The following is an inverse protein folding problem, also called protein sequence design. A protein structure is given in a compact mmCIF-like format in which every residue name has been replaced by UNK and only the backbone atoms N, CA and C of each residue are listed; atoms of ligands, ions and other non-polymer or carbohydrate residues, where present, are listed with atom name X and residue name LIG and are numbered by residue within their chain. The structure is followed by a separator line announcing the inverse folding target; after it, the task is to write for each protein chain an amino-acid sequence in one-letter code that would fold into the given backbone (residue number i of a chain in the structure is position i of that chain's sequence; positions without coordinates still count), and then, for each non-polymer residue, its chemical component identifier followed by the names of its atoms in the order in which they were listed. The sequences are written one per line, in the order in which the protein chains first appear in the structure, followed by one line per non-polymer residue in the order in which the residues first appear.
data_IF_912534198812
#
_entry.id   IF_912534198812
#
_cell.length_a   1.000
_cell.length_b   1.000
_cell.length_c   1.000
_cell.angle_alpha   90.00
_cell.angle_beta   90.00
_cell.angle_gamma   90.00
#
_symmetry.space_group_name_H-M   'P 1'
#
loop_
_entity.id
_entity.type
_entity.pdbx_description
1 polymer ?
#
# COMPACT_ATOMS: atom_id res chain seq x y z
N UNK A 1 -19.86 7.13 -71.73
CA UNK A 1 -19.04 7.30 -73.21
C UNK A 1 -17.75 7.11 -72.37
N UNK A 2 -17.42 5.70 -72.53
CA UNK A 2 -16.55 5.42 -74.04
C UNK A 2 -15.37 5.02 -73.85
N UNK A 3 -14.81 4.03 -73.41
CA UNK A 3 -13.27 3.60 -73.91
C UNK A 3 -13.24 2.96 -75.23
N UNK A 4 -12.24 2.37 -75.25
CA UNK A 4 -10.53 2.57 -74.81
C UNK A 4 -10.13 2.64 -76.67
N UNK A 5 -9.17 2.15 -77.10
CA UNK A 5 -7.88 1.59 -76.03
C UNK A 5 -6.51 1.77 -77.16
N UNK A 6 -4.76 1.01 -76.24
CA UNK A 6 -4.54 0.47 -77.28
C UNK A 6 -3.39 -0.36 -76.36
N UNK A 7 -2.71 -2.03 -75.71
CA UNK A 7 -2.15 -2.69 -76.30
C UNK A 7 -0.84 -2.34 -76.79
N UNK A 8 0.17 -2.03 -76.37
CA UNK A 8 1.00 -3.85 -75.99
C UNK A 8 2.22 -3.77 -77.31
N UNK A 9 3.57 -4.78 -77.57
CA UNK A 9 4.33 -5.12 -75.82
C UNK A 9 5.52 -5.14 -76.89
N UNK A 10 7.02 -5.56 -76.08
CA UNK A 10 8.12 -5.81 -76.14
C UNK A 10 9.37 -5.58 -75.49
N UNK A 11 9.60 -7.41 -74.64
CA UNK A 11 10.87 -8.52 -74.88
C UNK A 11 11.98 -6.91 -75.62
N UNK A 12 12.88 -7.76 -74.98
CA UNK A 12 13.98 -8.52 -74.21
C UNK A 12 15.24 -7.76 -73.37
N UNK A 13 16.00 -8.41 -72.70
CA UNK A 13 17.52 -8.70 -72.50
C UNK A 13 17.39 -9.12 -71.25
N UNK A 14 17.93 -10.24 -70.99
CA UNK A 14 18.65 -11.13 -70.24
C UNK A 14 20.30 -10.82 -70.23
N UNK A 15 21.04 -10.11 -69.27
CA UNK A 15 22.70 -10.87 -69.38
C UNK A 15 22.83 -10.38 -67.99
N UNK A 16 23.63 -11.43 -67.45
CA UNK A 16 25.15 -11.38 -66.60
C UNK A 16 24.77 -10.88 -65.33
N UNK A 17 25.42 -11.88 -64.24
CA UNK A 17 25.51 -10.83 -62.89
C UNK A 17 26.09 -12.56 -62.29
N UNK A 18 27.03 -13.23 -63.02
CA UNK A 18 28.06 -14.23 -62.08
C UNK A 18 28.80 -14.23 -60.58
N UNK A 19 28.06 -14.83 -59.49
CA UNK A 19 28.88 -15.13 -58.64
C UNK A 19 28.62 -16.18 -57.44
N UNK A 20 29.63 -17.37 -57.83
CA UNK A 20 29.63 -18.73 -56.88
C UNK A 20 29.78 -18.25 -55.69
N UNK A 21 29.35 -18.56 -54.31
CA UNK A 21 29.40 -19.51 -53.33
C UNK A 21 28.90 -20.11 -52.65
N UNK A 22 29.32 -21.93 -53.00
CA UNK A 22 29.07 -22.70 -52.25
C UNK A 22 29.43 -22.89 -50.73
N UNK A 23 28.99 -23.53 -50.29
CA UNK A 23 29.25 -24.33 -48.69
C UNK A 23 28.80 -23.75 -47.67
N UNK A 24 28.76 -24.28 -46.40
CA UNK A 24 27.61 -25.48 -46.14
C UNK A 24 26.64 -25.50 -45.01
N UNK A 25 25.49 -26.46 -45.11
CA UNK A 25 25.03 -26.57 -43.90
C UNK A 25 25.27 -26.78 -42.68
N UNK A 26 24.92 -26.07 -41.46
CA UNK A 26 25.57 -26.15 -40.14
C UNK A 26 24.34 -26.93 -39.97
N UNK A 27 24.52 -27.68 -39.53
CA UNK A 27 23.92 -29.09 -38.60
C UNK A 27 24.97 -28.43 -36.55
N UNK A 28 24.21 -27.45 -36.20
CA UNK A 28 24.32 -27.60 -35.16
C UNK A 28 23.22 -26.96 -33.60
N UNK A 29 22.00 -28.08 -33.53
CA UNK A 29 21.72 -28.03 -32.42
C UNK A 29 22.78 -28.32 -31.29
N UNK A 30 22.98 -27.09 -30.42
CA UNK A 30 23.62 -27.19 -29.00
C UNK A 30 22.41 -26.72 -28.21
N UNK A 31 22.05 -27.87 -27.93
CA UNK A 31 20.95 -27.93 -26.38
C UNK A 31 22.00 -27.55 -25.30
N UNK A 32 21.52 -25.91 -24.79
CA UNK A 32 22.30 -25.81 -23.33
C UNK A 32 21.88 -26.93 -22.90
N UNK A 33 22.38 -27.38 -22.11
CA UNK A 33 22.43 -27.89 -20.87
C UNK A 33 21.92 -27.18 -19.94
N UNK A 34 20.46 -27.18 -19.50
CA UNK A 34 19.96 -26.42 -18.49
C UNK A 34 20.40 -27.31 -16.59
N UNK A 35 21.37 -27.01 -16.40
CA UNK A 35 21.66 -27.31 -15.10
C UNK A 35 20.20 -27.18 -14.59
N UNK A 36 20.23 -27.74 -13.85
CA UNK A 36 19.04 -28.40 -12.89
C UNK A 36 20.31 -28.27 -11.65
N UNK A 37 19.80 -26.74 -11.21
CA UNK A 37 20.23 -26.15 -9.66
C UNK A 37 18.32 -26.83 -9.35
N UNK A 38 18.92 -28.18 -8.53
CA UNK A 38 17.97 -28.43 -7.38
C UNK A 38 17.47 -27.39 -6.57
N UNK A 39 16.03 -26.78 -6.14
CA UNK A 39 16.09 -25.88 -5.33
C UNK A 39 16.40 -26.35 -4.25
N UNK A 40 17.81 -26.42 -3.95
CA UNK A 40 17.90 -26.53 -2.31
C UNK A 40 16.46 -25.57 -1.32
N UNK A 41 16.49 -26.31 -0.56
CA UNK A 41 14.74 -25.78 0.56
C UNK A 41 15.52 -24.57 0.82
N UNK A 42 14.87 -23.18 0.36
CA UNK A 42 15.59 -22.25 1.27
C UNK A 42 14.68 -22.52 2.35
N UNK A 43 15.32 -23.04 3.39
CA UNK A 43 14.81 -22.83 4.70
C UNK A 43 14.57 -21.24 4.88
N UNK A 44 12.89 -20.82 4.80
CA UNK A 44 12.57 -19.51 4.92
C UNK A 44 12.64 -19.33 6.44
N UNK A 45 13.92 -18.70 6.91
CA UNK A 45 14.40 -18.20 7.76
C UNK A 45 12.50 -17.25 7.92
N UNK A 46 12.23 -17.25 9.17
CA UNK A 46 11.25 -16.40 9.87
C UNK A 46 11.73 -14.91 9.27
N UNK A 47 11.13 -14.10 8.54
CA UNK A 47 11.50 -12.79 7.99
C UNK A 47 10.21 -11.71 8.85
N UNK A 48 11.39 -11.52 10.20
CA UNK A 48 10.80 -10.68 10.81
C UNK A 48 10.05 -8.86 10.07
N UNK A 49 8.95 -9.13 10.50
CA UNK A 49 8.22 -8.12 9.43
C UNK A 49 8.77 -6.99 10.08
N UNK A 50 9.74 -6.34 9.86
CA UNK A 50 10.66 -4.62 10.48
C UNK A 50 9.91 -3.90 9.28
N UNK A 51 8.84 -3.01 9.35
CA UNK A 51 8.45 -1.85 8.61
C UNK A 51 9.44 -0.80 8.99
N UNK A 52 9.68 -0.14 8.10
CA UNK A 52 10.85 1.10 8.36
C UNK A 52 9.97 2.47 9.19
N UNK A 53 10.12 3.29 10.37
CA UNK A 53 9.77 4.84 10.75
C UNK A 53 8.68 5.05 9.73
N UNK A 54 8.94 5.59 8.10
CA UNK A 54 8.12 6.17 7.63
C UNK A 54 6.72 5.21 7.57
N UNK A 55 7.06 3.90 6.77
CA UNK A 55 5.54 3.28 6.65
C UNK A 55 4.95 2.67 7.98
N UNK A 56 5.81 2.64 9.01
CA UNK A 56 5.02 2.62 10.36
C UNK A 56 4.29 3.90 11.12
N UNK A 57 4.93 5.51 10.40
CA UNK A 57 4.12 6.40 10.69
C UNK A 57 2.71 6.62 9.42
N UNK A 58 2.96 6.11 8.65
CA UNK A 58 2.08 6.18 7.31
C UNK A 58 0.94 5.29 7.69
N UNK A 59 1.00 3.88 8.31
CA UNK A 59 0.14 3.15 8.68
C UNK A 59 -1.10 3.81 9.62
N UNK A 60 -0.11 4.61 10.72
CA UNK A 60 -0.79 4.84 12.09
C UNK A 60 -1.25 6.49 11.50
N UNK A 61 -1.16 7.18 10.56
CA UNK A 61 -1.75 7.99 9.87
C UNK A 61 -3.08 7.73 8.93
N UNK A 62 -2.88 6.57 8.25
CA UNK A 62 -4.14 5.96 7.61
C UNK A 62 -5.00 5.24 8.57
N UNK A 63 -4.61 4.46 9.59
CA UNK A 63 -5.86 3.59 10.41
C UNK A 63 -6.30 4.70 11.48
N UNK A 64 -5.67 6.32 11.75
CA UNK A 64 -6.42 7.20 12.16
C UNK A 64 -7.11 7.54 11.70
N UNK A 65 -7.38 7.88 10.08
CA UNK A 65 -8.07 8.45 9.04
C UNK A 65 -9.76 7.37 8.68
N UNK A 66 -9.35 5.69 9.74
CA UNK A 66 -10.26 5.27 9.77
C UNK A 66 -10.02 4.26 8.60
N UNK A 67 -8.78 4.57 7.69
CA UNK A 67 -9.13 3.70 6.63
C UNK A 67 -7.79 1.89 7.34
N UNK A 68 -8.51 1.01 6.96
CA UNK A 68 -7.75 -0.57 6.96
C UNK A 68 -6.28 -0.57 6.56
N UNK A 69 -5.02 -1.26 7.23
CA UNK A 69 -3.62 -1.40 6.51
C UNK A 69 -3.48 -2.95 6.87
N UNK A 70 -2.99 -3.47 5.70
CA UNK A 70 -2.61 -4.67 5.37
C UNK A 70 -1.16 -4.52 4.96
N UNK A 71 -0.27 -5.49 5.82
CA UNK A 71 1.27 -5.83 5.69
C UNK A 71 1.29 -6.83 5.47
N UNK A 72 2.14 -7.45 4.17
CA UNK A 72 2.48 -8.41 3.88
C UNK A 72 3.51 -9.09 4.52
N UNK A 73 3.86 -10.02 5.05
CA UNK A 73 4.51 -10.92 5.93
C UNK A 73 6.13 -11.48 5.56
N UNK A 74 6.06 -11.55 4.55
CA UNK A 74 7.26 -11.90 3.79
C UNK A 74 7.99 -10.84 3.46
N UNK A 75 7.77 -9.92 3.34
CA UNK A 75 8.41 -8.81 2.49
C UNK A 75 8.11 -7.16 2.98
N UNK A 76 6.58 -6.97 3.73
CA UNK A 76 6.32 -5.94 4.91
C UNK A 76 5.77 -4.94 3.59
N UNK A 77 5.66 -5.50 2.23
CA UNK A 77 4.47 -4.54 1.58
C UNK A 77 3.05 -3.89 2.43
N UNK A 78 2.97 -3.01 2.29
CA UNK A 78 1.66 -2.00 2.84
C UNK A 78 1.30 -1.69 1.79
N UNK A 79 -0.56 -2.28 2.26
CA UNK A 79 -1.61 -2.16 0.94
C UNK A 79 -2.37 -1.50 2.38
N UNK A 80 -2.76 -0.07 1.55
CA UNK A 80 -3.96 0.89 2.71
C UNK A 80 -5.53 0.69 1.75
N UNK A 81 -6.37 0.42 2.47
CA UNK A 81 -7.72 0.28 1.87
C UNK A 81 -9.07 1.16 2.58
N UNK A 82 -9.01 2.11 1.46
CA UNK A 82 -10.11 3.41 2.15
C UNK A 82 -11.09 2.47 1.68
N UNK A 83 -12.38 2.28 2.34
CA UNK A 83 -13.66 1.95 2.36
C UNK A 83 -14.63 2.62 1.80
N UNK A 84 -14.75 2.83 -0.09
CA UNK A 84 -16.10 3.95 -0.51
C UNK A 84 -17.37 3.68 0.12
N UNK A 85 -18.08 3.08 0.61
CA UNK A 85 -19.18 3.28 1.51
C UNK A 85 -18.55 4.09 2.78
N UNK A 86 -17.82 4.02 3.30
CA UNK A 86 -17.67 5.13 4.61
C UNK A 86 -16.51 6.46 3.62
N UNK A 87 -15.87 6.32 3.10
CA UNK A 87 -15.30 7.49 2.14
C UNK A 87 -15.84 7.33 0.96
N UNK A 88 -17.03 8.35 0.51
CA UNK A 88 -17.15 8.96 -0.68
C UNK A 88 -16.19 9.40 -1.53
N UNK A 89 -14.88 9.67 -1.23
CA UNK A 89 -13.74 10.35 -1.89
C UNK A 89 -12.26 8.98 -2.45
N UNK A 90 -12.97 7.83 -2.18
CA UNK A 90 -12.05 6.70 -2.00
C UNK A 90 -12.73 6.18 -3.51
N UNK A 91 -11.47 5.55 -4.14
CA UNK A 91 -11.56 5.02 -5.62
C UNK A 91 -12.29 3.60 -5.27
N UNK A 92 -13.19 3.51 -5.89
CA UNK A 92 -13.73 1.47 -5.73
C UNK A 92 -13.21 0.96 -6.10
N UNK A 93 -11.81 1.26 -7.62
CA UNK A 93 -11.25 0.01 -8.36
C UNK A 93 -10.67 -0.12 -7.49
N UNK A 94 -9.96 0.76 -6.73
CA UNK A 94 -8.52 0.52 -6.04
C UNK A 94 -9.07 -0.48 -4.84
N UNK A 95 -9.82 0.06 -4.09
CA UNK A 95 -10.49 -0.74 -2.68
C UNK A 95 -10.53 -1.91 -3.65
N UNK A 96 -11.43 -2.46 -4.53
CA UNK A 96 -11.33 -3.83 -4.89
C UNK A 96 -10.29 -4.86 -5.13
N UNK A 97 -9.67 -3.70 -6.09
CA UNK A 97 -8.29 -4.45 -6.15
C UNK A 97 -7.06 -5.03 -5.34
N UNK A 98 -7.38 -4.16 -4.12
CA UNK A 98 -6.50 -4.58 -2.65
C UNK A 98 -7.59 -5.46 -2.31
N UNK A 99 -8.89 -5.80 -1.89
CA UNK A 99 -9.78 -6.38 -1.16
C UNK A 99 -9.71 -7.62 -2.32
N UNK A 100 -9.08 -7.78 -3.62
CA UNK A 100 -8.88 -9.21 -4.21
C UNK A 100 -7.11 -9.45 -4.15
N UNK A 101 -6.72 -8.93 -4.11
CA UNK A 101 -4.98 -9.13 -3.25
C UNK A 101 -5.04 -9.72 -2.23
N UNK A 102 -5.69 -9.37 -1.15
CA UNK A 102 -5.50 -9.76 0.26
C UNK A 102 -6.40 -10.88 0.54
N UNK A 103 -7.92 -11.32 -0.53
CA UNK A 103 -8.47 -12.72 -0.27
C UNK A 103 -8.44 -13.49 -1.02
N UNK A 104 -7.08 -13.17 -1.59
CA UNK A 104 -6.19 -14.35 -2.89
C UNK A 104 -5.37 -15.05 -2.07
N UNK A 105 -4.70 -14.57 -0.52
CA UNK A 105 -3.75 -15.03 0.56
C UNK A 105 -3.84 -14.45 1.60
N UNK A 106 -5.45 -14.59 2.54
CA UNK A 106 -4.97 -13.55 3.52
C UNK A 106 -4.46 -13.83 4.82
N UNK A 107 -3.42 -15.23 4.57
CA UNK A 107 -2.66 -15.58 5.92
C UNK A 107 -1.03 -14.75 5.37
N UNK A 108 -1.19 -14.46 4.47
CA UNK A 108 0.13 -13.55 3.84
C UNK A 108 0.20 -12.53 4.48
N UNK A 109 -1.07 -11.67 5.26
CA UNK A 109 -1.42 -10.15 5.52
C UNK A 109 -1.29 -10.42 7.06
N UNK A 110 -0.40 -9.06 7.54
CA UNK A 110 -0.74 -8.35 9.05
C UNK A 110 -1.94 -7.50 8.70
N UNK A 111 -3.42 -8.21 9.32
CA UNK A 111 -4.58 -6.81 9.25
C UNK A 111 -4.31 -5.70 10.20
N UNK A 112 -3.92 -4.60 10.60
CA UNK A 112 -4.50 -3.48 11.26
C UNK A 112 -5.57 -2.96 10.82
N UNK A 113 -6.76 -3.51 11.90
CA UNK A 113 -7.29 -2.86 12.33
C UNK A 113 -7.58 -1.11 12.58
N UNK A 114 -8.61 -0.19 12.49
CA UNK A 114 -8.90 0.64 12.69
C UNK A 114 -8.88 0.01 14.88
N UNK A 115 -8.01 1.62 15.02
CA UNK A 115 -7.84 1.46 16.49
C UNK A 115 -9.50 1.31 17.35
N UNK A 116 -10.02 0.94 18.17
CA UNK A 116 -11.47 0.92 18.83
C UNK A 116 -11.53 1.82 19.74
N UNK A 117 -13.01 2.50 19.34
CA UNK A 117 -13.33 4.17 19.85
C UNK A 117 -12.93 4.19 21.39
N UNK A 118 -13.31 3.26 21.96
CA UNK A 118 -12.61 3.32 23.67
C UNK A 118 -11.02 3.65 23.90
N UNK A 119 -10.08 2.71 23.16
CA UNK A 119 -8.72 3.01 23.25
C UNK A 119 -8.38 4.24 22.85
N UNK A 120 -9.06 4.88 21.52
CA UNK A 120 -9.00 6.35 21.42
C UNK A 120 -9.23 7.36 22.16
N UNK A 121 -10.85 6.92 23.17
CA UNK A 121 -10.77 7.56 24.02
C UNK A 121 -9.84 7.90 25.71
N UNK A 122 -9.22 6.57 25.27
CA UNK A 122 -8.14 6.56 26.80
C UNK A 122 -7.30 7.32 26.08
N UNK A 123 -6.75 7.59 24.85
CA UNK A 123 -5.23 8.56 24.53
C UNK A 123 -5.68 10.06 24.75
N UNK A 124 -7.06 10.26 24.10
CA UNK A 124 -7.36 11.61 24.58
C UNK A 124 -7.74 11.99 26.51
N UNK A 125 -7.97 10.92 26.58
CA UNK A 125 -7.97 11.24 28.54
C UNK A 125 -6.42 11.44 28.80
N UNK A 126 -5.37 10.41 28.53
CA UNK A 126 -3.90 10.53 28.51
C UNK A 126 -3.05 11.75 27.94
N UNK A 127 -3.86 12.40 27.27
CA UNK A 127 -3.58 13.71 26.53
C UNK A 127 -4.22 14.96 27.70
N UNK A 128 -5.31 14.53 27.92
CA UNK A 128 -5.97 15.38 28.86
C UNK A 128 -4.89 15.41 30.60
N UNK A 129 -4.67 14.75 30.81
CA UNK A 129 -3.99 14.42 31.87
C UNK A 129 -2.18 15.51 32.23
N UNK A 130 -2.09 15.35 31.08
CA UNK A 130 -0.62 16.17 30.69
C UNK A 130 -0.77 17.75 30.67
N UNK A 131 -2.18 18.36 30.12
CA UNK A 131 -2.58 19.63 30.18
C UNK A 131 -2.11 20.98 31.68
N UNK A 132 -1.17 21.83 31.31
CA UNK A 132 -1.04 22.08 32.60
C UNK A 132 -1.81 23.23 32.51
N UNK A 133 -2.85 23.86 31.49
CA UNK A 133 -3.92 24.99 31.09
C UNK A 133 -4.98 24.73 31.98
N UNK A 134 -4.96 25.34 33.26
CA UNK A 134 -6.40 24.75 33.46
C UNK A 134 -7.91 24.67 32.99
N UNK A 135 -7.89 25.96 32.10
CA UNK A 135 -9.04 26.18 31.40
C UNK A 135 -9.16 24.90 30.28
N UNK A 136 -8.31 25.18 29.51
CA UNK A 136 -8.58 23.84 28.83
C UNK A 136 -8.44 22.54 29.22
N UNK A 137 -7.58 22.15 30.81
CA UNK A 137 -7.85 20.67 31.24
C UNK A 137 -9.13 20.49 31.71
N UNK A 138 -10.16 21.19 32.34
CA UNK A 138 -11.34 21.37 32.45
C UNK A 138 -12.37 21.32 31.48
N UNK A 139 -11.80 21.97 30.33
CA UNK A 139 -12.82 22.01 29.03
C UNK A 139 -12.82 20.43 28.33
N UNK A 140 -11.93 19.64 28.60
CA UNK A 140 -11.16 18.69 27.31
C UNK A 140 -11.64 17.30 28.48
N UNK A 141 -11.82 17.56 29.98
CA UNK A 141 -12.38 16.74 30.96
C UNK A 141 -13.79 16.28 30.98
N UNK A 142 -14.40 17.89 30.51
CA UNK A 142 -16.17 17.83 30.14
C UNK A 142 -16.24 17.10 28.93
N UNK A 143 -15.29 18.11 27.83
CA UNK A 143 -16.09 17.38 26.60
C UNK A 143 -16.12 15.97 26.37
N UNK A 144 -14.98 15.45 27.29
CA UNK A 144 -15.07 13.55 27.23
C UNK A 144 -16.09 13.13 27.84
N UNK A 145 -16.45 13.29 28.60
CA UNK A 145 -18.02 13.00 29.42
C UNK A 145 -19.30 13.14 28.84
N UNK A 146 -18.94 14.02 27.66
CA UNK A 146 -20.62 14.60 26.44
C UNK A 146 -20.85 13.54 25.15
N UNK A 147 -21.72 13.65 24.64
CA UNK A 147 -21.74 12.60 24.03
C UNK A 147 -21.28 13.24 22.38
N UNK A 148 -20.68 12.48 21.48
CA UNK A 148 -19.86 12.95 20.63
C UNK A 148 -18.32 13.45 21.35
N UNK A 149 -17.43 12.75 22.37
CA UNK A 149 -16.34 12.96 22.73
C UNK A 149 -15.44 13.63 22.05
N UNK A 150 -15.10 12.82 21.02
CA UNK A 150 -13.90 13.17 19.76
C UNK A 150 -14.07 14.24 19.00
N UNK A 151 -15.48 14.75 18.62
CA UNK A 151 -15.68 16.18 18.27
C UNK A 151 -16.16 16.78 19.14
N UNK A 152 -16.35 17.07 20.05
CA UNK A 152 -16.48 18.16 21.29
C UNK A 152 -14.86 18.47 21.82
N UNK A 153 -13.80 17.31 22.05
CA UNK A 153 -12.82 17.81 22.83
C UNK A 153 -11.64 18.32 21.61
N UNK A 154 -11.57 18.16 19.93
CA UNK A 154 -11.43 19.11 18.78
C UNK A 154 -11.94 19.89 18.99
N UNK A 155 -12.92 20.11 19.17
CA UNK A 155 -13.49 21.81 18.69
C UNK A 155 -12.84 22.36 20.37
N UNK A 156 -12.79 21.94 21.60
CA UNK A 156 -12.48 22.95 22.48
C UNK A 156 -10.60 22.92 22.38
N UNK A 157 -10.09 22.13 21.56
CA UNK A 157 -8.51 22.01 21.62
C UNK A 157 -8.14 23.41 20.42
N UNK A 158 -9.18 23.57 19.32
CA UNK A 158 -9.31 24.75 18.57
C UNK A 158 -8.70 25.99 19.02
N UNK A 159 -9.37 26.19 19.80
CA UNK A 159 -9.14 27.49 20.75
C UNK A 159 -7.86 27.50 21.44
N UNK A 160 -6.82 26.49 21.03
CA UNK A 160 -5.81 26.79 21.96
C UNK A 160 -4.33 26.13 20.96
N UNK A 161 -4.25 26.63 20.38
CA UNK A 161 -3.06 26.34 18.76
C UNK A 161 -1.97 25.47 19.47
N UNK A 162 -1.25 26.33 20.57
CA UNK A 162 -0.21 25.57 20.51
C UNK A 162 -0.37 24.06 21.55
N UNK A 163 -1.49 23.74 22.20
CA UNK A 163 -2.21 22.56 22.47
C UNK A 163 -2.29 21.80 22.15
N UNK A 164 -2.88 22.11 20.82
CA UNK A 164 -3.42 21.42 19.43
C UNK A 164 -2.33 21.16 18.85
N UNK A 165 -1.28 21.84 18.43
CA UNK A 165 -0.10 20.91 17.95
C UNK A 165 0.54 19.78 18.95
N UNK A 166 0.59 20.15 19.94
CA UNK A 166 0.81 19.15 21.11
C UNK A 166 0.35 17.63 21.06
N UNK A 167 -1.20 18.00 20.83
CA UNK A 167 -1.73 17.17 20.81
C UNK A 167 -1.73 16.40 19.39
N UNK A 168 -1.19 16.82 18.49
CA UNK A 168 -1.13 16.72 16.96
C UNK A 168 -0.29 14.90 17.18
N UNK A 169 0.87 16.04 17.68
CA UNK A 169 2.15 15.00 17.82
C UNK A 169 1.76 13.88 18.85
N UNK A 170 1.47 14.14 19.96
CA UNK A 170 1.00 12.80 21.06
C UNK A 170 0.29 11.94 20.43
N UNK A 171 -0.96 12.59 19.86
CA UNK A 171 -1.64 11.30 19.12
C UNK A 171 -1.03 10.56 17.93
N UNK A 172 -0.21 11.27 17.57
CA UNK A 172 0.77 10.73 16.40
C UNK A 172 1.31 9.47 16.92
N UNK A 173 2.21 9.70 17.99
CA UNK A 173 2.88 8.74 18.55
C UNK A 173 2.32 7.97 19.18
N UNK A 174 1.00 7.89 19.88
CA UNK A 174 0.40 6.99 20.37
C UNK A 174 -0.57 5.91 19.33
N UNK A 175 -0.63 6.64 17.95
CA UNK A 175 -1.21 5.71 16.60
C UNK A 175 0.54 5.31 16.27
N UNK A 176 1.17 5.47 16.16
CA UNK A 176 2.58 4.81 15.91
C UNK A 176 2.89 3.15 16.79
N UNK A 177 2.78 3.95 18.08
CA UNK A 177 2.65 2.68 19.16
C UNK A 177 1.60 1.62 18.85
N UNK A 178 0.21 2.01 18.64
CA UNK A 178 -0.26 0.88 17.82
C UNK A 178 -0.29 0.01 16.96
N UNK A 179 0.02 1.10 16.02
CA UNK A 179 0.28 0.13 14.79
C UNK A 179 1.90 -0.98 15.33
N UNK A 180 2.95 -0.69 16.13
CA UNK A 180 3.91 -1.75 16.51
C UNK A 180 3.36 -2.50 17.45
N UNK A 181 2.93 -2.16 18.19
CA UNK A 181 1.75 -3.26 19.07
C UNK A 181 0.84 -4.61 18.12
N UNK A 182 -0.04 -4.07 17.48
CA UNK A 182 -0.43 -4.89 16.32
C UNK A 182 0.51 -5.69 15.11
N UNK A 183 1.93 -5.27 15.10
CA UNK A 183 2.70 -6.47 14.55
C UNK A 183 3.50 -7.08 15.23
N UNK A 184 3.49 -6.47 16.73
CA UNK A 184 4.19 -7.95 17.22
C UNK A 184 3.53 -8.77 17.86
N UNK A 185 2.10 -8.27 18.28
CA UNK A 185 1.20 -9.57 18.69
C UNK A 185 0.77 -10.83 17.49
N UNK A 186 1.15 -10.32 16.27
CA UNK A 186 0.38 -11.17 15.19
C UNK A 186 1.93 -12.13 15.18
N UNK A 187 3.00 -11.65 15.74
CA UNK A 187 4.89 -12.65 15.69
C UNK A 187 4.40 -13.80 16.48
N UNK A 188 3.60 -13.65 17.82
CA UNK A 188 3.43 -15.16 18.65
C UNK A 188 2.72 -16.18 18.06
#
# INVERSE_FOLDING_TARGET
MGGPPRRNPARQDSQRGTRLQRLPVARGRLAVPYQRQSPAARKTEPIMISLNDHDINEAATAIRRGMEVYVHRAHGRMLIADDPERNVRADPEVFEAIMQDVSTDPDAYVHIERMPAADAIKIMSAFTDRVRNQELWQALTYALKRPNPFQNFKTELRRFPKNYERWRQFRQERYTEYVQQCLAEQQD
#
